data_IF_613631930525
#
_entry.id   IF_613631930525
#
_cell.length_a   1.000
_cell.length_b   1.000
_cell.length_c   1.000
_cell.angle_alpha   90.00
_cell.angle_beta   90.00
_cell.angle_gamma   90.00
#
_symmetry.space_group_name_H-M   'P 1'
#
loop_
_entity.id
_entity.type
_entity.pdbx_description
1 polymer ?
#
# COMPACT_ATOMS: atom_id res chain seq x y z
N UNK A 1 3.90 -78.48 4.46
CA UNK A 1 2.73 -77.59 5.18
C UNK A 1 3.24 -76.44 3.89
N UNK A 2 2.78 -75.95 2.90
CA UNK A 2 3.18 -74.64 2.23
C UNK A 2 2.44 -73.00 3.13
N UNK A 3 3.67 -72.66 3.99
CA UNK A 3 2.89 -71.15 4.34
C UNK A 3 2.80 -70.12 3.26
N UNK A 4 1.39 -70.03 2.83
CA UNK A 4 1.77 -68.65 1.66
C UNK A 4 1.62 -67.49 2.88
N UNK A 5 2.48 -66.58 2.58
CA UNK A 5 2.63 -65.33 2.58
C UNK A 5 1.78 -63.86 2.76
N UNK A 6 0.97 -63.81 3.15
CA UNK A 6 0.05 -62.48 2.53
C UNK A 6 0.84 -61.63 1.96
N UNK A 7 -0.15 -61.10 1.22
CA UNK A 7 0.41 -60.27 0.24
C UNK A 7 0.38 -58.93 0.69
N UNK A 8 1.64 -58.26 0.85
CA UNK A 8 2.47 -56.68 1.40
C UNK A 8 1.73 -55.93 0.68
N UNK A 9 -0.05 -55.08 1.36
CA UNK A 9 -0.71 -54.41 0.90
C UNK A 9 0.03 -53.25 0.89
N UNK A 10 0.03 -52.65 -0.85
CA UNK A 10 1.15 -51.28 -0.69
C UNK A 10 0.47 -50.10 -0.30
N UNK A 11 1.32 -48.91 0.68
CA UNK A 11 0.42 -48.38 1.45
C UNK A 11 0.77 -47.06 0.52
N UNK A 12 1.47 -47.23 -0.60
CA UNK A 12 1.56 -46.08 -1.37
C UNK A 12 -0.10 -45.27 -2.19
N UNK A 13 -0.64 -45.39 -1.82
CA UNK A 13 -1.82 -44.62 -2.42
C UNK A 13 -3.10 -44.09 -1.13
N UNK A 14 -2.41 -44.35 -0.20
CA UNK A 14 -2.67 -43.99 1.34
C UNK A 14 -2.19 -43.10 1.50
N UNK A 15 -0.83 -43.15 1.10
CA UNK A 15 0.28 -42.01 1.52
C UNK A 15 0.02 -40.43 1.00
N UNK A 16 -0.06 -40.98 -0.87
CA UNK A 16 -0.75 -40.57 -1.95
C UNK A 16 -1.93 -39.30 -1.69
N UNK A 17 -2.68 -40.15 -0.93
CA UNK A 17 -4.26 -39.43 -0.67
C UNK A 17 -3.90 -38.35 0.18
N UNK A 18 -2.92 -38.93 1.55
CA UNK A 18 -2.58 -37.79 2.55
C UNK A 18 -2.29 -36.51 2.32
N UNK A 19 -1.41 -36.79 1.07
CA UNK A 19 -0.23 -35.98 0.81
C UNK A 19 -1.17 -34.98 -0.23
N UNK A 20 -2.07 -35.52 -0.95
CA UNK A 20 -2.88 -34.53 -1.68
C UNK A 20 -3.82 -34.14 -0.65
N UNK A 21 -4.43 -34.82 0.34
CA UNK A 21 -5.53 -34.28 1.32
C UNK A 21 -4.78 -32.73 1.99
N UNK A 22 -3.32 -32.82 2.60
CA UNK A 22 -2.64 -31.98 2.95
C UNK A 22 -2.33 -30.77 2.18
N UNK A 23 -1.81 -31.00 0.64
CA UNK A 23 -2.01 -29.81 0.03
C UNK A 23 -3.41 -29.09 -0.34
N UNK A 24 -4.14 -30.09 -0.06
CA UNK A 24 -5.79 -29.20 -0.45
C UNK A 24 -5.74 -28.45 1.05
N UNK A 25 -6.14 -28.90 2.15
CA UNK A 25 -6.50 -28.37 3.32
C UNK A 25 -5.22 -27.14 4.13
N UNK A 26 -4.38 -27.58 4.19
CA UNK A 26 -3.07 -26.57 4.50
C UNK A 26 -3.30 -25.23 3.94
N UNK A 27 -3.59 -24.99 2.59
CA UNK A 27 -3.90 -23.66 2.20
C UNK A 27 -4.95 -23.01 2.35
N UNK A 28 -6.53 -24.01 2.38
CA UNK A 28 -7.42 -23.24 3.25
C UNK A 28 -7.49 -22.56 4.13
N UNK A 29 -6.47 -23.24 5.54
CA UNK A 29 -6.44 -23.26 6.94
C UNK A 29 -5.81 -21.71 7.12
N UNK A 30 -5.21 -21.29 5.92
CA UNK A 30 -4.28 -20.04 6.15
C UNK A 30 -5.13 -18.53 4.92
N UNK A 31 -6.15 -19.33 4.35
CA UNK A 31 -7.11 -18.43 3.39
C UNK A 31 -7.67 -17.43 4.44
N UNK A 32 -7.33 -16.10 4.11
CA UNK A 32 -7.70 -15.33 4.67
C UNK A 32 -8.67 -14.30 3.60
N UNK A 33 -9.68 -14.12 3.28
CA UNK A 33 -10.54 -13.78 2.86
C UNK A 33 -10.22 -12.07 2.58
N UNK A 34 -10.63 -11.02 1.58
CA UNK A 34 -10.55 -10.03 1.32
C UNK A 34 -11.71 -9.16 2.46
N UNK A 35 -11.25 -8.28 3.40
CA UNK A 35 -12.39 -7.69 4.31
C UNK A 35 -13.56 -6.18 2.86
N UNK A 36 -14.46 -6.17 2.63
CA UNK A 36 -15.63 -5.52 2.40
C UNK A 36 -15.47 -4.11 1.87
N UNK A 37 -14.79 -3.32 1.17
CA UNK A 37 -14.21 -1.90 1.11
C UNK A 37 -15.30 -0.89 2.12
N UNK A 38 -16.60 -1.61 2.33
CA UNK A 38 -17.51 -0.30 2.92
C UNK A 38 -17.30 -1.27 4.33
N UNK A 39 -16.88 -2.08 4.90
CA UNK A 39 -16.05 -2.36 6.43
C UNK A 39 -14.64 -1.32 6.61
N UNK A 40 -14.01 -1.24 6.00
CA UNK A 40 -13.06 -0.50 6.04
C UNK A 40 -13.26 1.03 5.84
N UNK A 41 -14.24 1.61 5.12
CA UNK A 41 -14.56 2.80 4.63
C UNK A 41 -15.05 3.30 6.01
N UNK A 42 -16.23 2.44 6.92
CA UNK A 42 -16.56 2.74 8.20
C UNK A 42 -15.82 2.60 9.18
N UNK A 43 -14.72 1.92 9.19
CA UNK A 43 -13.79 1.77 10.23
C UNK A 43 -12.71 3.16 10.02
N UNK A 44 -12.05 3.46 9.15
CA UNK A 44 -11.00 4.49 8.76
C UNK A 44 -11.33 5.50 7.92
N UNK A 45 -12.48 5.99 8.03
CA UNK A 45 -12.83 7.20 7.84
C UNK A 45 -12.92 8.44 9.17
N UNK A 46 -12.46 9.63 8.98
CA UNK A 46 -12.47 10.60 9.88
C UNK A 46 -13.68 11.64 9.43
N UNK A 47 -14.10 12.68 10.14
CA UNK A 47 -14.68 13.86 9.70
C UNK A 47 -14.08 14.50 8.89
N UNK A 48 -12.39 14.47 8.73
CA UNK A 48 -11.89 15.01 8.06
C UNK A 48 -11.59 13.91 6.33
N UNK A 49 -11.98 13.24 6.27
CA UNK A 49 -12.11 12.30 4.91
C UNK A 49 -12.92 12.70 4.26
N UNK A 50 -12.43 12.85 2.94
CA UNK A 50 -13.02 13.04 1.78
C UNK A 50 -12.64 12.15 0.44
N UNK A 51 -13.42 11.61 -0.09
CA UNK A 51 -13.14 11.03 -1.64
C UNK A 51 -13.55 11.76 -2.82
N UNK A 52 -11.92 12.69 -3.61
CA UNK A 52 -11.53 13.34 -5.02
C UNK A 52 -11.43 12.41 -5.81
N UNK A 53 -12.62 12.28 -6.77
CA UNK A 53 -12.83 12.30 -8.20
C UNK A 53 -11.22 12.51 -8.87
N UNK A 54 -10.57 12.70 -9.20
CA UNK A 54 -8.76 13.11 -9.58
C UNK A 54 -8.43 12.34 -11.05
N UNK A 55 -8.87 10.64 -12.03
CA UNK A 55 -9.66 10.74 -13.14
C UNK A 55 -10.67 9.78 -13.27
N UNK A 56 -11.29 9.40 -14.25
CA UNK A 56 -12.39 8.81 -14.75
C UNK A 56 -12.14 7.32 -13.67
N UNK A 57 -13.27 6.80 -12.62
CA UNK A 57 -13.03 6.13 -11.91
C UNK A 57 -12.25 5.66 -10.82
N UNK A 58 -11.66 6.84 -11.04
CA UNK A 58 -10.44 6.94 -9.54
C UNK A 58 -11.45 8.07 -8.25
N UNK A 59 -11.52 7.43 -7.20
CA UNK A 59 -11.57 8.24 -6.05
C UNK A 59 -10.21 8.33 -5.01
N UNK A 60 -9.55 9.63 -4.86
CA UNK A 60 -8.40 9.44 -3.99
C UNK A 60 -9.16 10.09 -2.32
N UNK A 61 -9.00 8.74 -2.01
CA UNK A 61 -9.03 9.23 -0.42
C UNK A 61 -8.08 10.33 0.32
N UNK A 62 -8.65 11.61 1.12
CA UNK A 62 -7.28 12.39 1.51
C UNK A 62 -8.44 12.54 2.55
N UNK A 63 -7.48 13.39 3.73
CA UNK A 63 -7.75 13.80 5.03
C UNK A 63 -7.15 15.55 4.89
N UNK A 64 -7.92 15.85 5.31
CA UNK A 64 -7.35 17.57 5.51
C UNK A 64 -7.84 18.25 6.86
N UNK A 65 -6.70 18.48 7.51
CA UNK A 65 -6.96 18.46 9.26
C UNK A 65 -5.88 20.03 9.24
N UNK A 66 -6.95 21.08 10.10
CA UNK A 66 -5.71 21.70 10.76
C UNK A 66 -6.75 23.23 10.18
N UNK A 67 -6.31 24.54 10.75
CA UNK A 67 -6.81 25.66 10.33
C UNK A 67 -6.54 26.17 8.57
N UNK A 68 -7.42 26.07 7.97
CA UNK A 68 -7.85 26.44 6.64
C UNK A 68 -6.39 27.12 5.90
N UNK A 69 -6.44 28.27 7.17
CA UNK A 69 -5.09 29.63 6.46
C UNK A 69 -3.97 29.18 6.85
N UNK A 70 -3.84 28.10 7.56
CA UNK A 70 -2.40 27.69 8.23
C UNK A 70 -1.82 27.41 6.47
N UNK A 71 0.09 27.20 6.87
CA UNK A 71 0.43 26.80 6.00
C UNK A 71 0.43 25.53 5.69
N UNK A 72 0.32 25.00 4.80
CA UNK A 72 -0.10 23.56 4.56
C UNK A 72 1.20 22.65 3.84
N UNK A 73 1.30 21.34 4.33
CA UNK A 73 1.91 20.82 4.61
C UNK A 73 1.20 19.25 3.94
N UNK A 74 1.56 18.85 2.68
CA UNK A 74 0.97 17.77 1.84
C UNK A 74 1.83 16.13 2.44
N UNK A 75 1.28 15.30 2.65
CA UNK A 75 2.11 13.60 3.45
C UNK A 75 1.64 13.13 2.85
N UNK A 76 2.89 11.91 2.04
CA UNK A 76 2.55 10.77 1.05
C UNK A 76 3.01 9.58 1.88
N UNK A 77 2.43 9.02 2.00
CA UNK A 77 2.99 7.69 2.80
C UNK A 77 3.60 6.40 2.15
N UNK A 78 4.33 5.73 2.55
CA UNK A 78 4.86 4.83 1.80
C UNK A 78 4.04 3.28 1.43
N UNK A 79 4.66 2.42 0.66
CA UNK A 79 4.56 1.47 0.43
C UNK A 79 3.87 0.18 1.26
N UNK A 80 2.83 -0.35 0.74
CA UNK A 80 1.83 -1.73 2.43
C UNK A 80 1.40 -0.13 3.23
N UNK A 81 1.23 1.00 3.27
CA UNK A 81 0.89 1.78 4.33
C UNK A 81 -0.38 3.00 3.68
N UNK A 82 -0.72 3.86 4.59
CA UNK A 82 -1.56 4.14 4.45
C UNK A 82 -1.37 5.57 4.80
N UNK A 83 -2.84 6.47 4.72
CA UNK A 83 -2.58 8.12 5.37
C UNK A 83 -2.55 8.34 6.70
N UNK A 84 -3.16 7.34 7.52
CA UNK A 84 -3.11 6.89 8.92
C UNK A 84 -1.17 6.50 9.35
N UNK A 85 -0.15 6.94 8.63
CA UNK A 85 1.24 6.56 8.95
C UNK A 85 1.33 8.25 9.45
N UNK A 86 0.54 9.07 9.13
CA UNK A 86 0.96 10.38 9.58
C UNK A 86 0.44 10.62 10.44
N UNK A 87 -0.91 10.09 11.41
CA UNK A 87 -1.93 10.71 12.47
C UNK A 87 -0.88 11.21 13.64
N UNK A 88 0.23 10.68 14.14
CA UNK A 88 1.40 11.48 15.32
C UNK A 88 1.68 12.72 14.72
N UNK A 89 2.00 12.86 13.37
CA UNK A 89 2.26 13.97 12.90
C UNK A 89 1.37 14.86 12.71
N UNK A 90 0.39 14.59 12.08
CA UNK A 90 -1.07 15.26 12.20
C UNK A 90 -1.52 15.91 13.63
N UNK A 91 -1.35 15.10 14.83
CA UNK A 91 -1.44 15.19 16.37
C UNK A 91 -0.74 16.13 16.92
N UNK A 92 0.59 16.49 16.12
CA UNK A 92 1.24 17.59 16.68
C UNK A 92 1.79 18.52 16.34
N UNK A 93 0.75 18.67 14.81
CA UNK A 93 1.44 20.01 13.90
C UNK A 93 0.16 20.26 13.22
N UNK A 94 -1.24 20.21 13.59
CA UNK A 94 -2.61 20.16 13.25
C UNK A 94 -2.60 21.82 13.90
N UNK A 95 -2.37 22.27 14.76
CA UNK A 95 -2.63 23.09 15.58
C UNK A 95 -1.82 24.49 14.48
N UNK A 96 -0.79 24.11 13.98
CA UNK A 96 -0.12 25.21 13.10
C UNK A 96 -0.14 25.28 11.80
N UNK A 97 -0.35 23.60 10.94
CA UNK A 97 -0.55 23.78 9.40
C UNK A 97 -1.55 23.27 9.19
N UNK A 98 -2.38 23.37 8.21
CA UNK A 98 -3.35 22.13 7.28
C UNK A 98 -2.09 21.27 6.68
N UNK A 99 -3.04 19.98 7.48
CA UNK A 99 -2.37 18.88 6.82
C UNK A 99 -2.78 18.36 6.18
N UNK A 100 -2.50 17.91 4.80
CA UNK A 100 -2.94 17.32 3.93
C UNK A 100 -2.54 15.68 3.57
N UNK A 101 -3.34 14.72 3.66
CA UNK A 101 -2.68 13.55 3.58
C UNK A 101 -3.44 12.05 2.79
N UNK A 102 -3.05 11.81 1.82
CA UNK A 102 -3.87 11.13 0.85
C UNK A 102 -3.46 9.24 0.69
N UNK A 103 -4.01 8.65 0.52
CA UNK A 103 -3.47 7.41 -0.14
C UNK A 103 -3.47 7.34 -1.51
N UNK A 104 -2.56 6.59 -1.64
CA UNK A 104 -2.43 6.58 -3.19
C UNK A 104 -2.40 5.48 -3.71
N UNK A 105 -3.08 5.48 -4.88
CA UNK A 105 -3.70 4.44 -5.89
C UNK A 105 -3.07 2.89 -5.67
N UNK A 106 -3.73 2.03 -5.18
CA UNK A 106 -3.81 0.84 -4.45
C UNK A 106 -2.88 0.71 -3.49
N UNK A 107 -3.35 1.44 -1.74
CA UNK A 107 -3.44 1.53 -1.30
C UNK A 107 -4.39 2.07 -0.29
N UNK A 108 -4.42 1.96 0.90
CA UNK A 108 -5.18 2.89 1.93
C UNK A 108 -7.36 1.98 1.07
N UNK A 109 -7.80 3.20 1.99
CA UNK A 109 -9.03 3.42 1.11
C UNK A 109 -9.53 4.39 -0.32
N UNK A 110 -8.05 4.56 -1.00
CA UNK A 110 -8.60 4.88 -2.53
C UNK A 110 -9.02 3.65 -3.15
N UNK A 111 -7.98 2.21 -3.10
CA UNK A 111 -8.02 1.05 -3.90
C UNK A 111 -7.43 1.27 -4.90
N UNK A 112 -7.49 0.21 -5.59
CA UNK A 112 -6.79 0.16 -7.16
C UNK A 112 -7.26 1.24 -8.38
N UNK A 113 -5.86 1.27 -8.96
CA UNK A 113 -6.03 2.41 -10.15
C UNK A 113 -6.93 2.09 -11.16
N UNK A 114 -7.75 2.02 -12.27
CA UNK A 114 -8.99 1.62 -12.97
C UNK A 114 -7.62 1.52 -13.74
N UNK A 115 -7.09 2.46 -14.47
CA UNK A 115 -6.05 2.31 -15.25
C UNK A 115 -4.09 1.27 -15.38
N UNK A 116 -4.53 0.83 -14.03
CA UNK A 116 -3.02 0.25 -13.37
C UNK A 116 -2.21 1.02 -13.30
N UNK A 117 -2.03 1.94 -13.52
CA UNK A 117 -0.63 3.02 -13.50
C UNK A 117 -0.56 2.64 -12.15
N UNK A 118 0.66 2.48 -11.54
CA UNK A 118 1.79 2.66 -10.28
C UNK A 118 2.87 3.15 -10.79
N UNK A 119 3.12 3.54 -11.38
CA UNK A 119 4.33 4.24 -11.73
C UNK A 119 4.53 5.74 -11.62
N UNK A 120 5.49 6.04 -10.84
CA UNK A 120 5.81 7.08 -9.64
C UNK A 120 5.37 8.33 -10.75
N UNK A 121 5.52 8.30 -12.11
CA UNK A 121 4.65 9.53 -13.06
C UNK A 121 3.55 9.79 -12.67
N UNK A 122 2.54 8.45 -13.00
CA UNK A 122 0.87 8.14 -12.42
C UNK A 122 0.85 9.03 -10.76
N UNK A 123 1.56 8.37 -10.01
CA UNK A 123 1.63 8.79 -8.59
C UNK A 123 1.52 10.37 -8.22
N UNK A 124 2.56 10.81 -9.39
CA UNK A 124 2.96 12.77 -9.29
C UNK A 124 2.10 13.00 -9.70
N UNK A 125 1.10 12.93 -10.96
CA UNK A 125 -0.13 12.95 -11.35
C UNK A 125 -1.08 12.90 -10.62
N UNK A 126 -1.65 12.17 -9.58
CA UNK A 126 -2.40 12.07 -8.45
C UNK A 126 -2.27 13.18 -7.95
N UNK A 127 -1.14 13.07 -7.07
CA UNK A 127 -0.48 14.35 -6.27
C UNK A 127 -0.87 15.60 -6.90
N UNK A 128 -0.19 16.03 -8.13
CA UNK A 128 -0.86 17.23 -8.68
C UNK A 128 -2.26 17.53 -8.81
N UNK A 129 -3.32 16.74 -8.94
CA UNK A 129 -5.16 16.59 -8.98
C UNK A 129 -5.60 16.70 -7.39
N UNK A 130 -4.80 16.39 -6.71
CA UNK A 130 -5.34 16.81 -5.54
C UNK A 130 -4.62 18.20 -4.90
N UNK A 131 -3.87 18.45 -5.00
CA UNK A 131 -3.07 19.56 -5.28
C UNK A 131 -4.19 20.82 -6.19
N UNK A 132 -4.18 20.48 -6.78
CA UNK A 132 -5.31 21.65 -7.88
C UNK A 132 -6.64 21.81 -7.52
N UNK A 133 -7.21 20.13 -6.61
CA UNK A 133 -8.36 20.40 -6.55
C UNK A 133 -8.63 20.87 -5.31
N UNK A 134 -7.67 20.84 -4.40
CA UNK A 134 -7.74 21.56 -2.97
C UNK A 134 -7.08 23.01 -3.35
N UNK A 135 -6.68 23.40 -4.16
CA UNK A 135 -6.14 24.82 -4.70
C UNK A 135 -5.19 25.32 -4.20
N UNK A 136 -4.41 24.24 -4.14
CA UNK A 136 -3.05 24.80 -3.76
C UNK A 136 -2.00 24.93 -4.74
N UNK A 137 -1.29 26.35 -4.06
CA UNK A 137 -0.79 26.87 -5.37
C UNK A 137 0.69 26.93 -4.64
N UNK A 138 0.99 27.00 -3.38
CA UNK A 138 2.41 26.52 -2.48
C UNK A 138 2.04 25.89 -1.15
N UNK A 139 2.83 25.00 -0.96
CA UNK A 139 3.12 23.76 0.10
C UNK A 139 4.36 23.27 0.27
N UNK A 140 4.23 22.90 1.81
CA UNK A 140 5.76 21.78 1.80
C UNK A 140 4.69 20.70 1.57
N UNK A 141 5.85 19.52 1.00
CA UNK A 141 5.61 18.49 0.74
C UNK A 141 6.47 17.03 1.00
N UNK A 142 6.20 16.27 2.04
CA UNK A 142 6.26 15.42 2.61
C UNK A 142 6.36 13.94 2.40
N UNK A 143 7.39 12.98 2.65
CA UNK A 143 6.70 11.39 2.43
C UNK A 143 8.30 10.61 2.91
N UNK A 144 7.46 9.75 3.04
CA UNK A 144 8.24 8.33 3.40
C UNK A 144 8.49 7.19 2.64
N UNK A 145 9.05 6.66 2.21
CA UNK A 145 10.16 5.75 1.39
C UNK A 145 9.68 5.74 -0.04
N UNK A 146 8.35 5.00 -0.77
CA UNK A 146 7.68 5.21 -1.52
C UNK A 146 6.62 6.57 -1.80
N UNK A 147 6.50 7.15 -1.03
CA UNK A 147 5.85 8.61 -0.89
C UNK A 147 7.12 9.95 -1.06
N UNK A 148 8.44 9.56 -0.01
CA UNK A 148 9.20 10.27 -0.29
C UNK A 148 9.65 10.17 -2.00
N UNK A 149 9.86 9.21 -2.81
CA UNK A 149 10.12 9.05 -3.73
C UNK A 149 9.38 9.72 -5.07
N UNK A 150 7.99 9.64 -4.47
CA UNK A 150 6.72 10.60 -5.05
C UNK A 150 6.84 12.44 -4.84
N UNK A 151 7.22 12.68 -3.78
CA UNK A 151 7.63 13.69 -3.10
C UNK A 151 8.47 14.59 -3.82
N UNK A 152 9.75 13.89 -3.64
CA UNK A 152 11.23 15.13 -4.54
C UNK A 152 10.65 14.95 -5.88
N UNK A 153 10.37 13.91 -6.80
CA UNK A 153 9.88 14.00 -8.09
C UNK A 153 8.81 15.16 -8.62
N UNK A 154 7.62 15.27 -7.73
CA UNK A 154 7.34 16.13 -7.67
C UNK A 154 7.82 17.00 -7.45
N UNK A 155 8.23 17.66 -6.41
CA UNK A 155 8.80 18.94 -6.18
C UNK A 155 10.18 19.38 -7.15
N UNK A 156 10.28 18.17 -7.92
CA UNK A 156 11.43 18.59 -9.32
C UNK A 156 10.73 19.16 -10.46
N UNK A 157 9.36 18.46 -10.68
CA UNK A 157 8.78 19.17 -11.87
C UNK A 157 8.23 20.01 -11.49
N UNK A 158 7.60 20.84 -10.28
CA UNK A 158 6.89 22.10 -9.98
C UNK A 158 7.45 22.54 -8.67
N UNK A 159 8.24 23.39 -9.04
CA UNK A 159 9.29 24.22 -8.10
C UNK A 159 9.31 25.09 -7.64
N UNK A 160 8.22 25.97 -8.37
CA UNK A 160 7.38 26.76 -8.37
C UNK A 160 6.32 26.83 -7.21
N UNK A 161 5.67 25.52 -6.98
CA UNK A 161 5.00 25.32 -6.50
C UNK A 161 5.46 25.29 -4.54
N UNK A 162 6.57 24.79 -4.61
CA UNK A 162 6.79 23.72 -3.52
C UNK A 162 7.52 24.64 -2.25
N UNK A 163 7.41 25.34 -0.78
CA UNK A 163 7.60 25.95 0.25
C UNK A 163 8.83 25.31 0.91
N UNK A 164 8.79 23.79 0.91
CA UNK A 164 9.56 22.94 1.74
C UNK A 164 9.41 21.59 1.24
N UNK A 165 10.71 21.03 1.36
CA UNK A 165 10.29 19.06 1.06
C UNK A 165 11.18 18.56 2.18
N UNK A 166 10.31 17.66 2.79
CA UNK A 166 10.62 16.98 3.67
C UNK A 166 10.57 15.26 3.44
N UNK A 167 11.85 14.35 3.25
CA UNK A 167 11.89 13.24 3.07
C UNK A 167 12.31 11.60 4.05
N UNK A 168 11.86 11.28 4.39
CA UNK A 168 11.57 10.14 5.53
C UNK A 168 11.86 9.23 5.03
N UNK A 169 13.35 8.60 4.58
CA UNK A 169 14.00 7.39 4.11
C UNK A 169 13.89 7.13 2.86
N UNK A 170 13.67 8.28 1.95
CA UNK A 170 12.69 8.42 0.38
C UNK A 170 13.53 7.62 -0.84
N UNK A 171 12.84 7.07 -0.94
CA UNK A 171 12.58 5.87 -2.77
C UNK A 171 13.51 6.65 -3.74
N UNK A 172 14.28 5.77 -4.30
CA UNK A 172 14.80 6.17 -5.77
C UNK A 172 15.71 7.72 -6.12
N UNK A 173 16.41 7.78 -5.09
CA UNK A 173 17.65 8.67 -5.20
C UNK A 173 18.58 7.83 -5.76
N UNK A 174 19.66 8.42 -6.44
CA UNK A 174 20.57 7.96 -7.39
C UNK A 174 21.56 6.87 -5.97
N UNK A 175 21.46 5.26 -6.52
CA UNK A 175 22.72 4.99 -5.56
C UNK A 175 23.67 4.49 -6.27
N UNK A 176 25.15 4.65 -5.80
CA UNK A 176 26.33 4.27 -6.72
C UNK A 176 26.30 2.50 -5.99
N UNK A 177 25.72 1.75 -5.37
CA UNK A 177 25.58 0.25 -4.86
C UNK A 177 23.91 -0.09 -5.38
N UNK A 178 24.03 -0.93 -6.16
CA UNK A 178 22.76 -1.51 -6.58
C UNK A 178 22.62 -2.06 -5.88
N UNK A 179 21.82 -2.26 -4.58
CA UNK A 179 20.94 -3.09 -3.57
C UNK A 179 19.79 -3.86 -4.49
N UNK A 180 20.31 -5.02 -4.32
CA UNK A 180 18.89 -6.21 -4.71
C UNK A 180 18.01 -6.13 -3.63
N UNK A 181 16.71 -5.85 -4.15
CA UNK A 181 15.75 -5.62 -3.50
C UNK A 181 15.04 -7.01 -2.95
N UNK A 182 14.86 -6.68 -1.63
CA UNK A 182 14.59 -8.01 -0.69
C UNK A 182 13.35 -8.90 -1.33
N UNK A 183 13.75 -10.55 -1.19
CA UNK A 183 13.16 -11.83 -1.74
C UNK A 183 11.36 -11.85 -2.16
N UNK A 184 10.82 -10.49 -0.95
CA UNK A 184 9.53 -10.65 -0.75
C UNK A 184 9.17 -9.69 -1.81
N UNK A 185 9.97 -8.53 -2.20
CA UNK A 185 9.85 -7.85 -3.41
C UNK A 185 9.84 -8.60 -4.77
N UNK A 186 10.92 -9.29 -5.04
CA UNK A 186 11.11 -9.75 -6.28
C UNK A 186 9.59 -11.05 -6.23
N UNK A 187 9.32 -11.35 -4.87
CA UNK A 187 7.82 -12.56 -5.27
C UNK A 187 6.69 -11.75 -5.96
N UNK A 188 6.32 -10.73 -5.00
CA UNK A 188 5.30 -9.78 -5.23
C UNK A 188 5.28 -9.19 -7.10
N UNK A 189 6.67 -9.39 -7.55
CA UNK A 189 6.49 -8.89 -9.00
C UNK A 189 6.16 -9.75 -9.58
N UNK A 190 6.01 -11.13 -9.41
CA UNK A 190 5.81 -12.05 -9.88
C UNK A 190 4.34 -12.22 -10.38
N UNK A 191 4.06 -12.56 -11.82
CA UNK A 191 2.58 -12.35 -11.03
C UNK A 191 2.04 -14.16 -11.57
N UNK A 192 0.76 -14.38 -10.92
CA UNK A 192 -0.01 -15.97 -10.19
C UNK A 192 0.65 -15.91 -9.45
N UNK A 193 2.15 -15.85 -8.64
CA UNK A 193 2.82 -15.74 -7.12
C UNK A 193 2.06 -14.91 -6.33
N UNK A 194 2.37 -13.25 -6.65
CA UNK A 194 1.45 -12.19 -5.60
C UNK A 194 0.05 -12.80 -5.06
N UNK A 195 -0.65 -13.15 -6.41
CA UNK A 195 -2.25 -13.11 -6.39
C UNK A 195 -2.87 -14.51 -5.26
N UNK A 196 -2.07 -15.65 -5.44
CA UNK A 196 -1.76 -16.31 -4.14
C UNK A 196 -1.25 -16.19 -3.31
N UNK A 197 -0.43 -15.39 -2.97
CA UNK A 197 0.32 -15.37 -1.27
C UNK A 197 -0.49 -14.40 -0.93
N UNK A 198 -0.71 -13.30 -1.44
CA UNK A 198 -1.96 -12.14 -0.59
C UNK A 198 -3.05 -13.00 -0.17
N UNK A 199 -3.51 -14.20 -0.56
CA UNK A 199 -4.49 -14.49 0.08
C UNK A 199 -4.16 -15.80 0.72
N UNK A 200 -2.70 -16.08 1.42
CA UNK A 200 -2.46 -17.39 2.06
C UNK A 200 -1.73 -16.64 2.82
N UNK A 201 -1.27 -15.40 2.80
CA UNK A 201 -0.27 -14.76 4.28
C UNK A 201 -0.79 -14.76 5.54
N UNK A 202 -0.14 -14.95 6.27
CA UNK A 202 -1.23 -15.18 7.79
C UNK A 202 -0.79 -13.91 8.26
N UNK A 203 -2.06 -13.18 8.73
CA UNK A 203 -1.88 -11.55 9.31
C UNK A 203 -1.14 -11.52 10.17
N UNK A 204 -0.51 -12.21 11.19
CA UNK A 204 0.62 -11.91 11.52
C UNK A 204 1.67 -11.42 11.33
N UNK A 205 2.26 -11.96 9.96
CA UNK A 205 3.30 -11.35 9.12
C UNK A 205 2.94 -9.94 8.97
N UNK A 206 1.83 -9.57 8.41
CA UNK A 206 1.79 -8.33 8.28
C UNK A 206 1.50 -7.45 9.67
N UNK A 207 1.20 -7.95 10.32
CA UNK A 207 0.98 -6.97 11.51
C UNK A 207 2.44 -6.42 11.95
N UNK A 208 3.29 -7.45 12.13
CA UNK A 208 4.64 -6.95 12.75
C UNK A 208 5.82 -6.16 12.05
N UNK A 209 5.42 -5.80 10.33
CA UNK A 209 6.08 -5.12 9.47
C UNK A 209 5.38 -3.47 9.33
#
# INVERSE_FOLDING_TARGET
MTTTAAPKRKRWPIVTGLVVLSLVLLPMAFYTPDIPAATLRAKYTTPASTFMAVEPGLQVHVRDEGPRDAPVLMLIHGSNASLQTWEPWVKRLSDSFRIISLDLPGHGLTGASPTRDYSSAGYVRVVNEVAAAKGLTRFAIGGNSMGGGVAWRYAAAHPEQITGLILVDAAGAPSKTKSEPPLAFKLARMPYVRDVAIKFLPRSLIEKS
#
